data_IF_146814775265
#
_entry.id   IF_146814775265
#
_cell.length_a   1.000
_cell.length_b   1.000
_cell.length_c   1.000
_cell.angle_alpha   90.00
_cell.angle_beta   90.00
_cell.angle_gamma   90.00
#
_symmetry.space_group_name_H-M   'P 1'
#
loop_
_entity.id
_entity.type
_entity.pdbx_description
1 polymer ?
#
# COMPACT_ATOMS: atom_id res chain seq x y z
N UNK A 1 -30.42 20.55 -8.99
CA UNK A 1 -31.56 19.97 -9.42
C UNK A 1 -31.78 18.61 -9.54
N UNK A 2 -32.77 17.87 -10.34
CA UNK A 2 -32.61 16.52 -10.40
C UNK A 2 -31.47 15.87 -10.96
N UNK A 3 -30.44 16.55 -12.14
CA UNK A 3 -29.56 15.75 -12.57
C UNK A 3 -28.37 15.86 -11.41
N UNK A 4 -28.24 16.76 -10.71
CA UNK A 4 -27.15 17.15 -10.10
C UNK A 4 -27.19 15.95 -8.92
N UNK A 5 -28.41 15.66 -8.16
CA UNK A 5 -28.38 14.71 -7.46
C UNK A 5 -28.22 13.14 -8.17
N UNK A 6 -28.77 12.84 -9.36
CA UNK A 6 -28.42 11.64 -10.16
C UNK A 6 -26.77 11.48 -10.16
N UNK A 7 -26.06 12.79 -10.71
CA UNK A 7 -24.46 12.19 -10.63
C UNK A 7 -23.84 11.67 -9.09
N UNK A 8 -24.33 12.77 -8.07
CA UNK A 8 -24.06 12.72 -6.89
C UNK A 8 -24.67 10.94 -6.61
N UNK A 9 -25.61 10.90 -6.40
CA UNK A 9 -25.85 8.98 -6.23
C UNK A 9 -24.79 8.20 -7.12
N UNK A 10 -24.16 8.01 -8.82
CA UNK A 10 -24.22 7.23 -9.23
C UNK A 10 -22.64 7.68 -8.50
N UNK A 11 -21.82 8.95 -8.43
CA UNK A 11 -20.45 8.89 -7.70
C UNK A 11 -20.62 7.98 -5.96
N UNK A 12 -21.33 8.29 -5.84
CA UNK A 12 -21.65 7.56 -4.42
C UNK A 12 -21.98 6.07 -4.53
N UNK A 13 -22.57 5.62 -5.23
CA UNK A 13 -22.54 4.36 -5.47
C UNK A 13 -21.30 3.54 -6.06
N UNK A 14 -20.85 4.17 -6.69
CA UNK A 14 -19.08 3.74 -7.27
C UNK A 14 -18.18 3.66 -6.50
N UNK A 15 -18.24 4.72 -5.43
CA UNK A 15 -17.33 4.59 -4.03
C UNK A 15 -17.62 3.47 -3.16
N UNK A 16 -19.16 2.76 -3.55
CA UNK A 16 -19.46 2.12 -1.96
C UNK A 16 -18.89 0.69 -2.79
N UNK A 17 -18.77 0.56 -4.26
CA UNK A 17 -18.83 -0.45 -5.24
C UNK A 17 -17.18 -1.24 -4.63
N UNK A 18 -16.36 0.25 -5.11
CA UNK A 18 -14.84 0.11 -4.96
C UNK A 18 -14.61 0.14 -3.71
N UNK A 19 -15.32 0.31 -2.37
CA UNK A 19 -14.86 -0.03 -1.35
C UNK A 19 -14.84 -1.35 -0.72
N UNK A 20 -16.08 -1.96 -1.31
CA UNK A 20 -16.39 -3.49 -1.49
C UNK A 20 -15.32 -4.12 -2.13
N UNK A 21 -15.44 -3.75 -3.52
CA UNK A 21 -14.22 -4.51 -4.07
C UNK A 21 -12.50 -4.58 -3.65
N UNK A 22 -12.06 -3.72 -2.96
CA UNK A 22 -11.17 -3.29 -2.21
C UNK A 22 -11.33 -4.37 -0.76
N UNK A 23 -11.90 -4.02 -0.29
CA UNK A 23 -12.37 -5.48 1.19
C UNK A 23 -12.18 -6.71 0.73
N UNK A 24 -12.39 -6.97 -0.52
CA UNK A 24 -12.51 -8.39 -1.26
C UNK A 24 -11.18 -9.01 -1.47
N UNK A 25 -10.64 -7.81 -2.31
CA UNK A 25 -9.30 -8.23 -2.51
C UNK A 25 -8.23 -7.98 -1.58
N UNK A 26 -8.29 -6.82 -0.71
CA UNK A 26 -7.72 -7.38 0.96
C UNK A 26 -7.65 -8.53 1.19
N UNK A 27 -9.10 -9.58 1.39
CA UNK A 27 -9.30 -10.31 2.16
C UNK A 27 -8.77 -11.68 1.50
N UNK A 28 -8.95 -11.45 0.15
CA UNK A 28 -8.18 -12.77 -1.04
C UNK A 28 -6.24 -12.61 -0.25
N UNK A 29 -5.83 -11.71 0.12
CA UNK A 29 -4.79 -11.35 0.35
C UNK A 29 -3.90 -12.01 1.76
N UNK A 30 -5.10 -12.41 2.67
CA UNK A 30 -5.06 -12.99 4.25
C UNK A 30 -4.26 -14.28 4.45
N UNK A 31 -3.75 -14.46 3.38
CA UNK A 31 -3.21 -16.43 3.85
C UNK A 31 -1.75 -15.86 2.91
N UNK A 32 -1.65 -14.92 2.33
CA UNK A 32 0.09 -14.79 1.76
C UNK A 32 0.22 -15.69 1.07
N UNK A 33 -0.97 -16.53 0.43
CA UNK A 33 -0.34 -17.57 -0.62
C UNK A 33 0.12 -17.06 -1.66
N UNK A 34 1.29 -17.10 -2.23
CA UNK A 34 2.16 -16.61 -3.25
C UNK A 34 1.31 -16.80 -4.36
N UNK A 35 0.56 -17.79 -5.05
CA UNK A 35 -0.21 -17.97 -6.35
C UNK A 35 -0.84 -16.31 -6.24
N UNK A 36 -1.54 -16.41 -5.19
CA UNK A 36 -3.02 -15.59 -4.96
C UNK A 36 -2.77 -14.39 -5.00
N UNK A 37 -1.63 -13.83 -4.12
CA UNK A 37 -0.61 -13.12 -4.02
C UNK A 37 -0.53 -12.19 -5.90
N UNK A 38 0.50 -13.21 -6.46
CA UNK A 38 0.74 -12.83 -7.99
C UNK A 38 -0.18 -12.03 -8.52
N UNK A 39 -1.57 -13.44 -8.38
CA UNK A 39 -2.76 -12.88 -9.43
C UNK A 39 -3.44 -11.66 -9.08
N UNK A 40 -3.06 -11.56 -7.60
CA UNK A 40 -3.99 -9.83 -7.20
C UNK A 40 -3.33 -9.16 -7.74
N UNK A 41 -2.19 -8.89 -7.91
CA UNK A 41 -1.03 -8.08 -8.02
C UNK A 41 -0.89 -7.81 -9.30
N UNK A 42 -1.13 -9.12 -10.96
CA UNK A 42 -0.89 -9.34 -12.19
C UNK A 42 -2.78 -8.35 -12.35
N UNK A 43 -4.02 -8.46 -11.89
CA UNK A 43 -4.64 -7.90 -11.81
C UNK A 43 -4.87 -6.46 -11.62
N UNK A 44 -4.18 -5.91 -10.95
CA UNK A 44 -3.98 -4.25 -10.08
C UNK A 44 -4.56 -4.36 -9.09
N UNK A 45 -4.69 -5.23 -8.56
CA UNK A 45 -4.96 -5.22 -7.03
C UNK A 45 -4.42 -4.26 -6.37
N UNK A 46 -2.97 -4.05 -6.37
CA UNK A 46 -2.56 -3.18 -5.37
C UNK A 46 -2.99 -1.84 -6.10
N UNK A 47 -2.68 -1.87 -7.36
CA UNK A 47 -4.14 -0.05 -7.49
C UNK A 47 -5.14 0.12 -6.95
N UNK A 48 -6.40 -0.95 -7.22
CA UNK A 48 -6.89 -0.76 -6.77
C UNK A 48 -7.56 -0.54 -5.33
N UNK A 49 -6.69 -0.77 -4.51
CA UNK A 49 -6.18 -0.71 -2.73
C UNK A 49 -5.99 0.46 -2.62
N UNK A 50 -4.72 1.28 -3.24
CA UNK A 50 -4.43 2.31 -3.29
C UNK A 50 -5.61 3.50 -3.27
N UNK A 51 -6.06 3.54 -4.68
CA UNK A 51 -7.16 4.30 -5.02
C UNK A 51 -8.28 4.57 -3.94
N UNK A 52 -8.82 2.90 -3.36
CA UNK A 52 -9.94 3.20 -2.85
C UNK A 52 -9.06 3.67 -1.00
N UNK A 53 -8.09 3.49 -0.75
CA UNK A 53 -7.38 4.43 0.56
C UNK A 53 -7.00 5.91 -0.16
N UNK A 54 -6.75 6.57 -1.10
CA UNK A 54 -6.88 7.53 -1.58
C UNK A 54 -7.82 8.34 -1.46
N UNK A 55 -9.07 8.02 -1.85
CA UNK A 55 -10.44 8.89 -1.42
C UNK A 55 -10.53 8.45 -0.03
N UNK A 56 -11.72 9.48 0.88
CA UNK A 56 -12.08 9.57 2.15
C UNK A 56 -12.73 8.70 2.42
N UNK A 57 -11.87 7.88 3.11
CA UNK A 57 -12.70 6.35 3.79
C UNK A 57 -12.59 6.11 5.49
N UNK A 58 -13.48 5.60 5.73
CA UNK A 58 -13.48 5.20 7.43
C UNK A 58 -12.11 4.91 7.84
N UNK A 59 -11.98 4.98 8.87
CA UNK A 59 -10.74 4.24 9.49
C UNK A 59 -10.42 2.91 9.28
N UNK A 60 -11.79 1.76 9.47
CA UNK A 60 -11.82 0.50 9.25
C UNK A 60 -11.65 -0.36 8.32
N UNK A 61 -11.97 0.68 6.85
CA UNK A 61 -11.66 0.21 5.71
C UNK A 61 -9.96 0.51 5.42
N UNK A 62 -9.66 1.80 5.73
CA UNK A 62 -8.04 2.20 5.66
C UNK A 62 -7.37 1.09 6.83
N UNK A 63 -7.83 0.22 7.63
CA UNK A 63 -6.98 -0.30 8.43
C UNK A 63 -6.50 -1.94 7.53
N UNK A 64 -8.25 -1.90 6.74
CA UNK A 64 -8.40 -3.56 6.22
C UNK A 64 -7.32 -3.19 4.53
N UNK A 65 -7.29 -2.41 4.09
CA UNK A 65 -6.70 -2.22 2.66
C UNK A 65 -5.28 -1.94 2.81
N UNK A 66 -4.75 -1.36 4.22
CA UNK A 66 -3.33 -1.79 4.44
C UNK A 66 -2.77 -2.76 4.65
N UNK A 67 -3.40 -3.55 5.41
CA UNK A 67 -3.33 -4.74 5.99
C UNK A 67 -2.94 -6.05 4.59
N UNK A 68 -4.22 -5.41 3.53
CA UNK A 68 -3.88 -6.30 2.10
C UNK A 68 -2.75 -5.62 1.33
N UNK A 69 -2.13 -4.15 1.37
CA UNK A 69 -1.05 -3.92 0.96
C UNK A 69 0.00 -4.12 1.35
N UNK A 70 0.25 -4.77 2.95
CA UNK A 70 1.27 -5.25 3.62
C UNK A 70 1.43 -6.64 3.28
N UNK A 71 0.29 -7.64 3.44
CA UNK A 71 0.39 -9.16 2.68
C UNK A 71 1.18 -9.02 1.56
N UNK A 72 0.44 -8.19 0.46
CA UNK A 72 1.36 -8.07 -0.98
C UNK A 72 3.02 -7.53 -0.89
N UNK A 73 3.08 -6.67 0.31
CA UNK A 73 4.47 -6.29 0.08
C UNK A 73 5.59 -7.21 0.89
N UNK A 74 4.93 -8.32 1.92
CA UNK A 74 5.81 -8.58 2.89
C UNK A 74 5.77 -10.39 1.31
N UNK A 75 4.93 -10.90 1.11
CA UNK A 75 5.29 -11.84 -0.18
C UNK A 75 6.25 -11.48 -1.11
N UNK A 76 6.11 -10.76 -1.72
CA UNK A 76 6.87 -9.85 -2.54
C UNK A 76 7.98 -9.92 -2.38
N UNK A 77 8.57 -9.54 -0.92
CA UNK A 77 9.82 -9.26 -0.34
C UNK A 77 10.28 -10.77 -0.69
N UNK A 78 9.54 -11.32 0.18
CA UNK A 78 9.52 -13.12 0.22
C UNK A 78 9.86 -14.19 -0.83
N UNK A 79 9.08 -13.75 -1.73
CA UNK A 79 9.13 -14.62 -2.73
C UNK A 79 9.46 -13.99 -4.12
N UNK A 80 9.29 -12.95 -4.27
CA UNK A 80 9.16 -12.46 -6.11
C UNK A 80 10.19 -11.39 -5.89
N UNK A 81 10.84 -11.41 -5.36
CA UNK A 81 12.82 -10.62 -5.55
C UNK A 81 13.23 -10.72 -6.93
N UNK A 82 13.01 -9.57 -7.89
CA UNK A 82 13.95 -9.36 -8.98
C UNK A 82 15.14 -9.32 -8.94
N UNK A 83 15.85 -9.25 -10.14
CA UNK A 83 16.89 -9.47 -10.47
C UNK A 83 18.24 -8.90 -9.53
N UNK A 84 17.92 -7.46 -9.04
CA UNK A 84 18.89 -6.79 -8.23
C UNK A 84 18.47 -6.94 -6.84
N UNK A 85 17.37 -7.75 -6.59
CA UNK A 85 17.15 -7.88 -5.16
C UNK A 85 16.23 -7.09 -4.35
N UNK A 86 15.04 -6.38 -5.47
CA UNK A 86 14.55 -5.34 -5.19
C UNK A 86 13.26 -6.08 -5.24
N UNK A 87 11.79 -5.39 -4.05
CA UNK A 87 10.77 -5.55 -4.55
C UNK A 87 10.21 -5.02 -5.35
N UNK A 88 9.54 -5.89 -6.22
CA UNK A 88 8.59 -5.23 -7.71
C UNK A 88 7.52 -4.58 -7.17
N UNK A 89 7.20 -5.06 -6.11
CA UNK A 89 5.51 -4.47 -5.81
C UNK A 89 5.91 -2.76 -5.42
N UNK A 90 6.77 -2.89 -4.43
CA UNK A 90 6.93 -1.45 -3.97
C UNK A 90 7.17 -0.58 -5.80
N UNK A 91 7.56 -0.61 -6.27
CA UNK A 91 7.16 0.27 -7.78
C UNK A 91 5.71 0.57 -8.16
N UNK A 92 5.16 -0.47 -7.70
CA UNK A 92 4.00 -0.73 -8.69
C UNK A 92 2.84 0.45 -7.73
N UNK A 93 3.11 0.39 -6.30
CA UNK A 93 2.80 1.12 -5.28
C UNK A 93 3.55 2.70 -5.39
N UNK A 94 4.41 3.11 -5.53
CA UNK A 94 5.08 4.34 -6.03
C UNK A 94 4.56 5.21 -7.79
N UNK A 95 4.86 4.26 -8.52
CA UNK A 95 3.68 4.50 -9.79
C UNK A 95 2.15 4.76 -9.27
N UNK A 96 1.82 4.50 -8.95
CA UNK A 96 -0.01 4.65 -8.77
C UNK A 96 -0.03 5.67 -8.16
N UNK A 97 0.77 6.70 -6.95
CA UNK A 97 1.08 7.16 -6.16
C UNK A 97 0.30 6.84 -4.74
N UNK A 98 0.67 5.24 -4.25
CA UNK A 98 0.38 5.06 -3.28
C UNK A 98 0.88 5.29 -2.39
N UNK A 99 2.03 5.63 -2.48
CA UNK A 99 3.56 6.04 -1.26
C UNK A 99 2.61 7.50 -1.29
N UNK A 100 2.55 8.09 -1.60
CA UNK A 100 2.36 9.71 -1.55
C UNK A 100 0.97 9.61 0.01
N UNK A 101 0.02 8.42 -0.31
CA UNK A 101 -1.15 8.09 -0.17
C UNK A 101 -0.62 7.80 1.75
N UNK A 102 0.33 6.68 1.60
CA UNK A 102 0.70 5.91 2.62
C UNK A 102 1.22 7.16 4.16
N UNK A 103 2.30 8.26 3.04
CA UNK A 103 2.67 9.12 3.61
C UNK A 103 1.34 9.76 4.96
N UNK A 104 0.44 10.30 3.70
CA UNK A 104 -0.42 11.44 4.19
C UNK A 104 -0.87 10.80 5.62
N UNK A 105 -1.28 9.46 5.25
CA UNK A 105 -2.18 8.29 6.47
C UNK A 105 -0.70 8.68 7.85
N UNK A 106 0.21 8.79 7.97
CA UNK A 106 1.54 9.20 9.12
C UNK A 106 0.80 10.13 10.22
N UNK A 107 -0.21 11.06 9.02
CA UNK A 107 -0.92 12.28 9.58
C UNK A 107 -2.46 11.97 10.26
N UNK A 108 -2.75 10.95 10.16
CA UNK A 108 -4.00 10.09 10.39
C UNK A 108 -4.38 10.21 11.97
N UNK A 109 -5.66 10.59 12.30
CA UNK A 109 -6.06 10.47 13.98
C UNK A 109 -6.11 9.21 14.49
N UNK A 110 -6.45 8.19 13.87
CA UNK A 110 -6.94 6.52 14.09
C UNK A 110 -5.20 6.07 14.20
N UNK A 111 -5.21 5.79 15.27
CA UNK A 111 -4.26 5.74 15.85
C UNK A 111 -3.45 4.31 14.95
N UNK A 112 -4.27 3.24 14.87
CA UNK A 112 -4.10 1.94 14.21
C UNK A 112 -3.70 2.27 12.77
N UNK A 113 -4.34 3.19 12.08
CA UNK A 113 -4.37 3.67 10.69
C UNK A 113 -2.93 3.87 10.23
N UNK A 114 -2.35 4.88 11.23
CA UNK A 114 -0.86 5.23 11.53
C UNK A 114 0.15 4.68 11.61
N UNK A 115 -0.04 3.25 12.60
CA UNK A 115 0.86 2.78 12.92
C UNK A 115 0.93 1.37 11.63
N UNK A 116 0.18 0.87 10.96
CA UNK A 116 0.16 0.41 9.70
C UNK A 116 0.89 1.14 8.94
N UNK A 117 0.55 2.48 8.66
CA UNK A 117 1.27 3.32 7.27
C UNK A 117 2.40 2.90 7.50
N UNK A 118 3.11 3.78 9.10
CA UNK A 118 4.93 3.84 9.37
C UNK A 118 5.15 2.68 9.31
N UNK A 119 4.77 1.50 9.77
CA UNK A 119 5.24 -0.03 9.57
C UNK A 119 5.75 -0.34 8.03
N UNK A 120 4.73 -0.16 7.46
CA UNK A 120 4.64 -0.54 5.74
C UNK A 120 6.32 0.33 5.12
N UNK A 121 5.66 1.65 5.60
CA UNK A 121 7.01 2.90 4.98
C UNK A 121 8.44 2.58 5.62
N UNK A 122 8.53 2.01 7.02
CA UNK A 122 9.34 1.64 7.31
C UNK A 122 10.48 0.40 6.67
N UNK A 123 9.73 -0.81 6.56
CA UNK A 123 10.15 -2.02 6.29
C UNK A 123 10.29 -1.84 4.70
N UNK A 124 9.62 -1.29 3.74
CA UNK A 124 9.25 -1.54 2.58
C UNK A 124 10.09 -0.36 1.39
N UNK A 125 9.75 1.18 2.22
CA UNK A 125 10.29 2.20 1.59
C UNK A 125 11.36 2.79 1.83
N UNK A 126 11.82 3.13 3.09
CA UNK A 126 13.00 3.58 3.67
C UNK A 126 14.46 2.71 3.56
N UNK A 127 14.47 1.28 2.61
CA UNK A 127 15.47 0.55 2.91
C UNK A 127 16.60 1.44 2.38
N UNK A 128 16.75 2.39 1.46
CA UNK A 128 17.67 2.72 0.15
C UNK A 128 18.48 3.76 1.30
N UNK A 129 17.34 4.68 1.94
CA UNK A 129 18.18 5.79 2.78
C UNK A 129 18.81 4.74 3.81
N UNK A 130 18.37 4.09 4.57
CA UNK A 130 19.29 3.16 5.78
C UNK A 130 20.69 2.52 5.07
N UNK A 131 20.31 1.76 4.03
CA UNK A 131 21.41 1.38 3.14
C UNK A 131 22.82 2.53 2.84
N UNK A 132 22.03 3.87 2.54
CA UNK A 132 23.09 4.89 2.58
C UNK A 132 23.64 5.19 3.52
N UNK A 133 22.47 5.55 5.10
CA UNK A 133 23.12 5.86 6.10
C UNK A 133 24.53 4.86 6.90
N UNK A 134 24.18 3.43 7.00
CA UNK A 134 25.17 2.48 6.55
C UNK A 134 26.19 2.77 6.11
N UNK A 135 26.32 2.74 4.79
CA UNK A 135 27.88 3.14 3.96
C UNK A 135 28.14 4.21 4.45
N UNK A 136 27.42 5.28 4.65
CA UNK A 136 28.15 6.84 5.26
C UNK A 136 29.13 6.43 6.93
N UNK A 137 28.42 5.51 7.94
CA UNK A 137 28.77 5.16 8.72
C UNK A 137 30.02 4.74 8.73
N UNK A 138 29.83 3.61 7.77
CA UNK A 138 31.08 2.63 7.56
C UNK A 138 32.23 3.40 6.92
N UNK A 139 32.40 3.96 6.03
CA UNK A 139 33.31 4.82 5.48
C UNK A 139 33.88 5.66 6.24
N UNK A 140 33.33 6.69 7.38
CA UNK A 140 33.84 7.15 8.10
C UNK A 140 34.34 6.45 9.63
N UNK A 141 33.81 4.94 9.86
CA UNK A 141 34.87 3.94 10.55
C UNK A 141 36.35 3.82 9.72
N UNK A 142 36.39 3.83 8.42
CA UNK A 142 37.39 3.53 7.61
C UNK A 142 38.58 4.51 7.52
N UNK A 143 38.34 5.65 8.02
CA UNK A 143 38.99 6.89 8.23
C UNK A 143 39.58 6.83 9.46
N UNK A 144 39.40 6.05 10.34
CA UNK A 144 40.05 5.68 11.75
C UNK A 144 40.85 4.53 11.71
#
# INVERSE_FOLDING_TARGET
>A
GIFEKLVQMVEEDLYEIQREAGWSISNTTALKEPTIIQQVVEKKGLQAMCSVLKQKTDAKTSVVLLEGIKNCLEVGKKSFLDENGENPFTYIIEECGGLDTLEGLQMHTNQHVYELAVDIIEKFFQVEEIDLANEDMDDMKLEF
#
